data_IF_274714396084
#
_entry.id   IF_274714396084
#
_cell.length_a   1.000
_cell.length_b   1.000
_cell.length_c   1.000
_cell.angle_alpha   90.00
_cell.angle_beta   90.00
_cell.angle_gamma   90.00
#
_symmetry.space_group_name_H-M   'P 1'
#
loop_
_entity.id
_entity.type
_entity.pdbx_description
1 polymer ?
#
# COMPACT_ATOMS: atom_id res chain seq x y z
N UNK A 1 3.21 -11.42 -4.95
CA UNK A 1 3.79 -10.28 -4.18
C UNK A 1 2.70 -9.92 -3.43
N UNK A 2 3.17 -9.56 -2.36
CA UNK A 2 1.80 -8.68 -1.45
C UNK A 2 1.56 -7.38 -1.95
N UNK A 3 0.11 -6.47 -1.73
CA UNK A 3 0.58 -5.19 -2.37
C UNK A 3 0.45 -4.37 -1.48
N UNK A 4 1.55 -3.37 -1.55
CA UNK A 4 1.87 -2.25 -0.21
C UNK A 4 0.61 -0.75 -0.57
N UNK A 5 -0.25 -1.29 -0.58
CA UNK A 5 -1.88 -0.19 -0.23
C UNK A 5 -1.17 1.20 0.61
N UNK A 6 -0.37 0.95 1.88
CA UNK A 6 0.13 2.04 2.42
C UNK A 6 1.05 2.68 2.51
N UNK A 7 1.83 2.34 1.05
CA UNK A 7 2.69 3.47 0.49
C UNK A 7 4.05 2.77 1.64
N UNK A 8 4.30 1.82 2.55
CA UNK A 8 5.53 1.76 3.14
C UNK A 8 6.80 1.34 2.37
N UNK A 9 7.38 2.90 2.86
CA UNK A 9 8.92 3.27 2.20
C UNK A 9 10.15 2.19 2.67
N UNK A 10 9.63 1.51 3.67
CA UNK A 10 10.98 0.92 4.21
C UNK A 10 10.05 -0.80 3.71
N UNK A 11 9.71 -0.98 2.97
CA UNK A 11 9.40 -2.28 2.76
C UNK A 11 10.53 -2.95 1.57
N UNK A 12 11.41 -3.83 2.73
CA UNK A 12 12.54 -4.44 2.56
C UNK A 12 12.79 -5.87 2.74
N UNK A 13 13.76 -6.93 2.29
CA UNK A 13 14.27 -8.11 2.12
C UNK A 13 13.73 -8.54 3.83
N UNK A 14 14.39 -7.83 5.24
CA UNK A 14 14.18 -8.51 6.60
C UNK A 14 12.67 -7.79 6.97
N UNK A 15 11.75 -6.98 6.11
CA UNK A 15 10.29 -6.70 6.28
C UNK A 15 9.29 -7.68 5.92
N UNK A 16 9.86 -9.02 5.54
CA UNK A 16 9.09 -10.32 5.38
C UNK A 16 9.16 -11.57 5.80
N UNK A 17 8.41 -11.56 6.65
CA UNK A 17 8.10 -13.42 6.72
C UNK A 17 7.85 -14.24 6.01
N UNK A 18 8.15 -15.83 6.29
CA UNK A 18 7.62 -16.87 5.36
C UNK A 18 7.06 -17.64 6.56
N UNK A 19 6.09 -18.13 5.96
CA UNK A 19 4.55 -19.27 6.82
C UNK A 19 5.90 -20.76 6.67
N UNK A 20 6.53 -21.49 6.98
CA UNK A 20 7.18 -22.28 6.78
C UNK A 20 6.76 -23.64 7.27
N UNK A 21 6.38 -25.11 6.57
CA UNK A 21 5.51 -25.93 7.32
C UNK A 21 6.83 -27.24 8.27
N UNK A 22 7.09 -27.65 9.30
CA UNK A 22 8.08 -27.86 10.07
C UNK A 22 8.52 -29.49 9.90
N UNK A 23 7.17 -29.89 9.07
CA UNK A 23 7.48 -31.63 8.41
C UNK A 23 7.77 -31.61 7.58
N UNK A 24 7.35 -31.01 6.67
CA UNK A 24 7.86 -31.09 4.82
C UNK A 24 8.61 -29.90 4.42
N UNK A 25 8.59 -28.64 5.79
CA UNK A 25 9.99 -28.12 4.88
C UNK A 25 9.69 -27.44 3.87
N UNK A 26 8.27 -27.06 2.96
CA UNK A 26 7.78 -26.48 2.21
C UNK A 26 7.25 -25.07 2.99
N UNK A 27 7.50 -23.98 1.75
CA UNK A 27 7.15 -22.56 2.52
C UNK A 27 5.53 -22.44 2.05
N UNK A 28 4.59 -22.18 2.52
CA UNK A 28 3.26 -22.63 2.48
C UNK A 28 2.90 -21.09 2.51
N UNK A 29 3.30 -20.13 2.77
CA UNK A 29 2.66 -18.54 2.75
C UNK A 29 3.71 -17.77 3.52
N UNK A 30 3.87 -16.24 2.35
CA UNK A 30 4.24 -14.96 2.60
C UNK A 30 3.50 -14.53 3.75
N UNK A 31 4.12 -13.74 4.83
CA UNK A 31 3.79 -12.76 5.33
C UNK A 31 4.42 -11.47 6.01
N UNK A 32 3.62 -10.34 5.95
CA UNK A 32 4.69 -9.29 5.64
C UNK A 32 5.09 -8.98 7.35
N UNK A 33 6.22 -8.81 7.61
CA UNK A 33 6.51 -8.49 9.29
C UNK A 33 5.80 -7.02 9.49
N UNK A 34 5.69 -6.88 10.66
CA UNK A 34 4.42 -5.61 11.54
C UNK A 34 5.35 -4.80 11.44
N UNK A 35 6.35 -3.92 10.42
CA UNK A 35 7.56 -3.02 10.34
C UNK A 35 6.68 -1.73 9.20
N UNK A 36 5.33 -1.58 9.81
CA UNK A 36 4.85 -0.23 9.18
C UNK A 36 4.73 1.46 9.45
N UNK A 37 6.05 1.68 10.71
CA UNK A 37 6.03 3.15 10.75
C UNK A 37 6.44 4.22 9.88
N UNK A 38 6.80 3.68 8.91
CA UNK A 38 7.31 4.69 7.89
C UNK A 38 6.10 4.88 6.77
N UNK A 39 4.64 4.02 6.48
CA UNK A 39 3.60 3.76 6.06
C UNK A 39 3.09 5.79 6.07
N UNK A 40 2.30 5.94 4.91
CA UNK A 40 1.40 6.90 5.07
C UNK A 40 1.81 8.10 5.05
N UNK A 41 2.69 8.24 4.53
CA UNK A 41 3.87 9.76 4.78
C UNK A 41 4.18 10.22 5.80
N UNK A 42 4.71 9.57 6.85
CA UNK A 42 5.07 9.37 8.39
C UNK A 42 6.66 10.44 8.13
N UNK A 43 7.01 11.28 8.85
CA UNK A 43 8.14 11.89 8.70
C UNK A 43 8.23 12.64 7.73
N UNK A 44 6.91 12.45 6.59
CA UNK A 44 6.97 13.41 5.70
C UNK A 44 5.91 14.97 5.89
N UNK A 45 6.37 16.13 5.49
CA UNK A 45 6.05 17.58 5.60
C UNK A 45 4.43 17.07 4.95
N UNK A 46 3.25 17.53 5.20
CA UNK A 46 1.95 17.84 4.64
C UNK A 46 2.02 18.38 3.31
N UNK A 47 3.61 19.70 3.25
CA UNK A 47 3.46 20.33 1.87
C UNK A 47 4.17 19.05 0.64
N UNK A 48 4.84 18.04 0.76
CA UNK A 48 5.62 17.43 0.54
C UNK A 48 4.46 15.96 -0.08
N UNK A 49 3.40 16.10 0.76
CA UNK A 49 2.66 14.74 0.32
C UNK A 49 1.88 15.00 -1.14
N UNK A 50 2.24 14.17 -2.05
CA UNK A 50 1.74 14.18 -3.14
C UNK A 50 0.72 13.38 -3.17
N UNK A 51 -0.49 13.88 -3.77
CA UNK A 51 -1.77 12.62 -3.78
C UNK A 51 -1.54 11.87 -4.59
N UNK A 52 -1.06 12.17 -6.37
CA UNK A 52 -0.79 11.20 -7.44
C UNK A 52 0.69 12.14 -8.51
N UNK A 53 1.08 11.84 -9.49
CA UNK A 53 1.54 10.21 -9.33
C UNK A 53 2.94 9.94 -8.65
N UNK A 54 3.40 8.70 -8.60
CA UNK A 54 4.84 8.56 -8.47
C UNK A 54 4.55 7.81 -6.85
N UNK A 55 4.07 7.23 -6.63
CA UNK A 55 4.36 6.64 -5.56
C UNK A 55 5.86 5.89 -5.14
N UNK A 56 6.46 6.42 -4.00
CA UNK A 56 8.20 5.45 -4.00
C UNK A 56 7.68 4.11 -3.76
N UNK A 57 8.11 2.97 -3.90
CA UNK A 57 8.42 2.04 -3.22
C UNK A 57 9.36 0.68 -3.37
N UNK A 58 9.73 -0.26 -2.93
CA UNK A 58 10.70 -1.01 -2.70
C UNK A 58 9.88 -2.83 -2.08
N UNK A 59 10.66 -3.59 -2.78
CA UNK A 59 11.85 -3.43 -2.66
C UNK A 59 12.26 -3.40 -4.35
N UNK A 60 11.20 -4.12 -5.33
CA UNK A 60 11.36 -4.65 -6.57
C UNK A 60 11.41 -3.61 -8.15
N UNK A 61 10.41 -2.70 -7.71
CA UNK A 61 10.63 -1.08 -8.59
C UNK A 61 10.49 0.05 -7.77
N UNK A 62 10.42 1.17 -8.19
CA UNK A 62 10.82 2.41 -7.35
C UNK A 62 9.57 3.29 -7.36
N UNK A 63 8.83 2.61 -7.85
CA UNK A 63 7.32 3.29 -7.75
C UNK A 63 6.31 2.03 -7.87
N UNK A 64 5.11 2.29 -6.49
CA UNK A 64 4.13 1.67 -6.36
C UNK A 64 3.84 0.65 -7.88
N UNK A 65 2.72 2.01 -8.60
CA UNK A 65 2.51 1.41 -10.32
C UNK A 65 3.26 -0.09 -10.40
N UNK A 66 4.79 0.64 -10.78
CA UNK A 66 4.97 -0.86 -11.55
C UNK A 66 5.50 -2.09 -10.50
N UNK A 67 5.59 -2.00 -9.35
CA UNK A 67 5.51 -3.06 -8.82
C UNK A 67 4.48 -3.40 -8.80
N UNK A 68 2.83 -3.04 -8.43
CA UNK A 68 1.66 -4.33 -8.87
C UNK A 68 1.21 -4.77 -10.40
N UNK A 69 1.96 -4.54 -11.53
CA UNK A 69 2.31 -5.21 -12.33
C UNK A 69 3.33 -6.20 -12.35
N UNK A 70 3.82 -6.61 -11.22
CA UNK A 70 4.70 -7.90 -10.67
C UNK A 70 3.71 -8.89 -10.61
N UNK A 71 2.28 -8.31 -9.99
CA UNK A 71 1.61 -9.66 -9.68
C UNK A 71 0.54 -10.76 -10.79
N UNK A 72 0.83 -11.52 -10.56
CA UNK A 72 0.74 -12.22 -11.96
C UNK A 72 -0.93 -13.19 -11.96
N UNK A 73 -0.99 -13.43 -10.74
CA UNK A 73 -2.83 -13.43 -10.47
C UNK A 73 -3.11 -12.34 -9.45
N UNK A 74 -3.54 -11.50 -10.14
CA UNK A 74 -3.89 -9.51 -9.66
C UNK A 74 -5.44 -10.29 -8.71
N UNK A 75 -6.40 -10.99 -9.64
CA UNK A 75 -7.74 -11.37 -9.30
C UNK A 75 -7.73 -11.97 -8.37
N UNK A 76 -6.84 -12.85 -7.32
CA UNK A 76 -7.05 -13.20 -5.97
C UNK A 76 -7.17 -12.22 -4.87
N UNK A 77 -7.29 -10.74 -5.10
CA UNK A 77 -7.49 -9.56 -4.46
C UNK A 77 -8.89 -9.06 -4.63
N UNK A 78 -9.87 -9.13 -3.87
CA UNK A 78 -10.75 -8.30 -4.25
C UNK A 78 -10.85 -6.98 -3.47
N UNK A 79 -10.33 -6.33 -4.53
CA UNK A 79 -9.98 -4.87 -4.08
C UNK A 79 -11.14 -4.24 -3.72
N UNK A 80 -12.72 -4.68 -4.46
CA UNK A 80 -14.13 -4.21 -4.10
C UNK A 80 -14.09 -3.78 -2.09
N UNK A 81 -13.40 -4.97 -1.57
CA UNK A 81 -13.57 -4.85 -0.52
C UNK A 81 -12.81 -3.30 0.32
N UNK A 82 -11.93 -2.63 -0.40
CA UNK A 82 -11.37 -1.51 -0.13
C UNK A 82 -11.76 -0.19 -0.06
N UNK A 83 -13.48 -0.48 -0.64
CA UNK A 83 -14.07 1.14 -0.78
C UNK A 83 -14.61 1.38 0.84
N UNK A 84 -14.74 2.51 1.26
CA UNK A 84 -15.16 2.41 2.14
C UNK A 84 -14.20 3.19 3.36
N UNK A 85 -12.87 2.52 2.96
CA UNK A 85 -11.60 2.49 3.96
C UNK A 85 -10.65 3.92 3.85
N UNK A 86 -11.05 4.96 3.27
CA UNK A 86 -10.36 6.41 3.17
C UNK A 86 -11.50 7.04 4.12
N UNK A 87 -12.72 6.71 4.26
CA UNK A 87 -13.70 6.82 5.46
C UNK A 87 -13.40 6.56 6.41
N UNK A 88 -13.10 5.51 7.06
CA UNK A 88 -12.59 4.88 8.01
C UNK A 88 -11.23 5.23 8.53
N UNK A 89 -10.87 5.64 7.70
CA UNK A 89 -9.28 6.59 7.93
C UNK A 89 -9.63 7.93 8.33
N UNK A 90 -10.25 8.39 7.88
CA UNK A 90 -11.14 9.51 7.81
C UNK A 90 -10.92 10.15 9.47
N UNK A 91 -12.63 9.11 9.77
CA UNK A 91 -12.67 8.80 11.04
C UNK A 91 -11.59 8.72 12.35
N UNK A 92 -10.71 7.89 11.90
CA UNK A 92 -9.67 7.59 13.30
C UNK A 92 -8.97 8.66 12.87
N UNK A 93 -8.42 9.39 11.78
CA UNK A 93 -7.49 10.36 11.78
C UNK A 93 -8.25 11.95 12.84
N UNK A 94 -9.74 11.98 12.75
CA UNK A 94 -10.18 13.00 13.32
C UNK A 94 -9.93 13.35 14.94
N UNK A 95 -10.06 11.43 15.15
CA UNK A 95 -9.45 11.04 17.04
C UNK A 95 -7.99 11.62 17.28
N UNK A 96 -7.41 12.21 16.25
CA UNK A 96 -5.90 12.57 16.60
C UNK A 96 -5.83 13.89 16.65
N UNK A 97 -5.44 14.28 17.71
CA UNK A 97 -4.93 15.66 18.30
C UNK A 97 -3.81 16.34 17.83
N UNK A 98 -3.15 15.90 17.36
CA UNK A 98 -1.88 16.03 16.81
C UNK A 98 -1.45 16.18 15.26
N UNK A 99 -2.72 15.83 14.38
CA UNK A 99 -3.38 15.40 13.02
C UNK A 99 -3.31 16.66 12.46
N UNK A 100 -2.66 17.87 11.71
CA UNK A 100 -3.61 18.84 11.06
C UNK A 100 -4.96 18.41 10.22
N UNK A 101 -6.03 19.27 10.20
CA UNK A 101 -6.76 19.17 8.64
C UNK A 101 -6.30 18.71 8.06
N UNK A 102 -5.37 19.94 7.14
CA UNK A 102 -4.42 19.79 6.33
C UNK A 102 -3.49 18.75 5.90
N UNK A 103 -2.97 18.11 6.44
CA UNK A 103 -2.56 16.64 6.58
C UNK A 103 -3.48 15.65 5.79
N UNK A 104 -4.67 15.87 7.19
CA UNK A 104 -5.90 15.01 7.17
C UNK A 104 -6.22 14.19 6.04
N UNK A 105 -6.58 15.81 5.27
CA UNK A 105 -7.28 15.95 4.05
C UNK A 105 -6.27 15.03 2.98
N UNK A 106 -4.97 15.47 3.28
CA UNK A 106 -4.24 15.09 1.84
C UNK A 106 -4.07 13.71 2.10
N UNK A 107 -4.09 12.95 3.24
CA UNK A 107 -3.88 11.66 3.35
C UNK A 107 -5.52 10.75 2.84
N UNK A 108 -6.09 11.02 3.27
CA UNK A 108 -7.51 10.65 2.91
C UNK A 108 -7.78 10.56 1.62
N UNK A 109 -7.53 11.84 0.88
CA UNK A 109 -7.57 11.94 -0.67
C UNK A 109 -6.63 11.29 -1.21
N UNK A 110 -5.63 11.25 -1.02
CA UNK A 110 -4.65 9.86 -1.50
C UNK A 110 -4.88 8.25 -1.11
N UNK A 111 -5.32 8.20 -0.08
CA UNK A 111 -5.67 6.53 -0.15
C UNK A 111 -6.69 6.77 -0.80
N UNK A 112 -7.96 7.34 -0.97
CA UNK A 112 -9.30 7.49 -1.78
C UNK A 112 -8.66 7.26 -3.66
N UNK A 113 -7.76 8.34 -3.89
CA UNK A 113 -7.39 7.68 -5.18
C UNK A 113 -6.65 6.56 -5.22
N UNK A 114 -5.73 6.03 -4.31
CA UNK A 114 -5.36 4.93 -4.49
C UNK A 114 -6.34 3.34 -4.61
N UNK A 115 -7.33 3.78 -3.97
CA UNK A 115 -7.95 2.93 -3.59
C UNK A 115 -8.53 2.59 -5.65
N UNK A 116 -9.27 3.39 -5.65
CA UNK A 116 -10.27 3.58 -6.96
C UNK A 116 -9.13 3.60 -8.07
N UNK A 117 -7.89 3.71 -7.98
CA UNK A 117 -7.06 3.05 -8.98
C UNK A 117 -6.63 1.20 -8.74
N UNK A 118 -6.50 0.95 -7.74
CA UNK A 118 -6.22 -0.21 -7.32
C UNK A 118 -7.83 -0.99 -8.00
N UNK A 119 -9.25 -0.60 -7.71
CA UNK A 119 -10.21 -0.66 -8.41
C UNK A 119 -10.35 -0.93 -9.69
N UNK A 120 -9.98 0.20 -10.64
CA UNK A 120 -10.29 0.42 -11.53
C UNK A 120 -8.96 -0.25 -12.75
N UNK A 121 -8.27 -0.82 -11.92
CA UNK A 121 -7.22 -1.33 -12.57
C UNK A 121 -7.15 -2.46 -11.98
N UNK A 122 -8.08 -3.17 -12.89
CA UNK A 122 -7.97 -4.46 -13.63
C UNK A 122 -7.04 -4.28 -14.63
N UNK A 123 -5.71 -3.92 -14.61
CA UNK A 123 -4.54 -3.19 -15.15
C UNK A 123 -4.45 -4.45 -16.66
N UNK A 124 -5.10 -3.29 -17.25
CA UNK A 124 -4.20 -3.64 -19.38
C UNK A 124 -3.14 -4.95 -18.61
N UNK A 125 -2.83 -5.93 -18.82
CA UNK A 125 -1.77 -6.95 -19.12
C UNK A 125 -1.20 -6.10 -20.57
N UNK A 126 -1.55 -5.77 -21.07
CA UNK A 126 -1.00 -4.79 -22.27
C UNK A 126 0.48 -3.79 -22.30
N UNK A 127 -0.10 -3.12 -21.08
CA UNK A 127 0.86 -1.72 -20.90
C UNK A 127 2.53 -2.60 -20.13
N UNK A 128 2.98 -2.97 -21.54
CA UNK A 128 4.17 -3.46 -21.21
C UNK A 128 4.72 -1.15 -21.21
N UNK A 129 5.71 -1.29 -19.88
CA UNK A 129 6.56 -0.18 -20.13
C UNK A 129 7.80 -0.27 -20.75
#
# INVERSE_FOLDING_TARGET
MPVNIICNRDRHYNNFGMIRNVNTLQIEKSSPIFDTGTSAFAGISENKIKTLPLNESKPFYKYHEEQIALIQNIERYKFQNLIGLDEEFNELLQRLSFITISRRDKLVTWLGERIRMLCESKMDTERVF
#
